data_IF_847016516830
#
_entry.id   IF_847016516830
#
_cell.length_a   1.000
_cell.length_b   1.000
_cell.length_c   1.000
_cell.angle_alpha   90.00
_cell.angle_beta   90.00
_cell.angle_gamma   90.00
#
_symmetry.space_group_name_H-M   'P 1'
#
loop_
_entity.id
_entity.type
_entity.pdbx_description
1 polymer ?
#
# COMPACT_ATOMS: atom_id res chain seq x y z
N UNK A 1 -6.06 11.46 -10.96
CA UNK A 1 -5.69 9.92 -10.67
C UNK A 1 -5.25 9.45 -9.54
N UNK A 2 -5.49 9.29 -8.46
CA UNK A 2 -5.53 8.64 -7.37
C UNK A 2 -4.70 7.33 -7.66
N UNK A 3 -3.56 7.34 -7.56
CA UNK A 3 -2.95 5.40 -7.24
C UNK A 3 -3.51 4.85 -5.97
N UNK A 4 -3.85 3.81 -5.89
CA UNK A 4 -4.35 3.18 -4.81
C UNK A 4 -2.85 1.89 -4.34
N UNK A 5 -3.27 1.52 -3.56
CA UNK A 5 -2.22 0.56 -2.45
C UNK A 5 -2.08 -0.61 -3.62
N UNK A 6 -3.38 -0.98 -3.66
CA UNK A 6 -3.16 -1.97 -4.27
C UNK A 6 -2.78 -2.28 -6.43
N UNK A 7 -2.74 -1.04 -6.75
CA UNK A 7 -2.51 -0.88 -7.69
C UNK A 7 -0.80 -0.61 -7.53
N UNK A 8 0.04 -0.10 -6.60
CA UNK A 8 1.25 -0.52 -6.34
C UNK A 8 1.46 -1.50 -5.81
N UNK A 9 1.08 -2.40 -5.30
CA UNK A 9 1.28 -3.74 -5.31
C UNK A 9 1.28 -4.64 -6.72
N UNK A 10 0.31 -4.70 -7.65
CA UNK A 10 0.11 -4.99 -8.45
C UNK A 10 1.71 -4.86 -9.18
N UNK A 11 2.11 -3.41 -9.16
CA UNK A 11 3.55 -3.47 -9.74
C UNK A 11 4.85 -4.03 -9.37
N UNK A 12 4.38 -3.68 -8.11
CA UNK A 12 5.49 -4.70 -7.09
C UNK A 12 5.52 -6.15 -7.64
N UNK A 13 4.61 -6.77 -8.42
CA UNK A 13 4.52 -8.27 -8.08
C UNK A 13 4.88 -8.48 -9.48
N UNK A 14 4.57 -7.63 -10.66
CA UNK A 14 4.74 -7.24 -12.31
C UNK A 14 6.56 -7.34 -12.30
N UNK A 15 6.87 -6.37 -11.32
CA UNK A 15 8.19 -6.71 -11.34
C UNK A 15 8.98 -7.47 -10.70
N UNK A 16 8.88 -8.18 -9.76
CA UNK A 16 8.99 -9.56 -8.94
C UNK A 16 9.63 -10.12 -10.14
N UNK A 17 7.74 -10.79 -11.03
CA UNK A 17 7.70 -11.81 -12.23
C UNK A 17 8.66 -11.50 -13.44
N UNK A 18 9.03 -10.55 -13.89
CA UNK A 18 9.98 -9.88 -14.59
C UNK A 18 11.15 -9.81 -13.94
N UNK A 19 11.80 -9.45 -13.11
CA UNK A 19 13.28 -10.17 -12.62
C UNK A 19 13.28 -11.57 -12.08
N UNK A 20 12.44 -12.49 -11.97
CA UNK A 20 12.77 -14.00 -11.68
C UNK A 20 13.03 -14.64 -13.25
N UNK A 21 11.65 -14.03 -14.16
CA UNK A 21 11.96 -14.38 -15.48
C UNK A 21 13.38 -13.97 -16.21
N UNK A 22 13.89 -12.87 -15.64
CA UNK A 22 15.14 -12.37 -16.24
C UNK A 22 16.50 -13.75 -16.26
N UNK A 23 16.97 -13.56 -17.70
CA UNK A 23 18.31 -14.52 -17.64
C UNK A 23 19.45 -13.10 -17.62
N UNK A 24 19.25 -11.69 -17.74
CA UNK A 24 20.15 -10.94 -17.76
C UNK A 24 20.46 -10.62 -16.19
N UNK A 25 21.36 -10.17 -15.26
CA UNK A 25 21.68 -9.68 -13.93
C UNK A 25 21.40 -8.49 -14.04
N UNK A 26 21.60 -7.73 -14.90
CA UNK A 26 21.31 -6.00 -15.52
C UNK A 26 19.59 -5.97 -15.13
N UNK A 27 18.48 -6.93 -15.78
CA UNK A 27 17.54 -6.71 -15.93
C UNK A 27 16.84 -7.12 -14.48
N UNK A 28 17.26 -8.02 -14.19
CA UNK A 28 16.99 -8.76 -12.50
C UNK A 28 16.78 -7.42 -11.98
N UNK A 29 18.28 -6.69 -11.51
CA UNK A 29 18.71 -5.56 -10.46
C UNK A 29 17.79 -4.59 -10.95
N UNK A 30 17.57 -4.31 -12.06
CA UNK A 30 16.53 -3.14 -12.28
C UNK A 30 15.42 -3.64 -11.58
N UNK A 31 14.65 -4.72 -12.09
CA UNK A 31 13.45 -4.69 -11.85
C UNK A 31 12.80 -5.02 -9.98
N UNK A 32 14.17 -5.49 -9.44
CA UNK A 32 14.33 -5.61 -7.79
C UNK A 32 14.15 -4.22 -7.67
N UNK A 33 14.68 -3.54 -7.89
CA UNK A 33 14.83 -2.06 -7.53
C UNK A 33 13.68 -1.63 -7.47
N UNK A 34 12.96 -1.43 -9.00
CA UNK A 34 11.71 -0.65 -9.20
C UNK A 34 10.55 -1.93 -8.50
N UNK A 35 10.22 -2.95 -8.00
CA UNK A 35 10.01 -3.50 -7.34
C UNK A 35 9.99 -3.23 -5.63
N UNK A 36 11.15 -2.90 -5.28
CA UNK A 36 11.02 -2.51 -3.87
C UNK A 36 10.70 -0.71 -3.69
N UNK A 37 10.60 0.02 -4.93
CA UNK A 37 10.37 1.34 -4.55
C UNK A 37 8.46 1.25 -4.98
N UNK A 38 8.36 0.11 -5.81
CA UNK A 38 6.57 0.30 -5.73
C UNK A 38 6.36 -0.19 -4.29
N UNK A 39 6.48 -1.35 -3.83
CA UNK A 39 6.62 -1.93 -2.48
C UNK A 39 6.51 -0.41 -1.02
N UNK A 40 7.32 0.15 -1.27
CA UNK A 40 7.75 1.10 -0.42
C UNK A 40 6.49 2.08 -0.79
N UNK A 41 6.05 2.72 -1.68
CA UNK A 41 4.77 3.56 -2.02
C UNK A 41 3.44 3.00 -1.59
N UNK A 42 3.29 1.36 -1.95
CA UNK A 42 1.93 0.90 -1.21
C UNK A 42 2.14 0.85 0.08
N UNK A 43 3.55 0.62 0.92
CA UNK A 43 2.96 0.70 2.49
C UNK A 43 2.72 1.82 3.08
N UNK A 44 3.46 3.29 2.60
CA UNK A 44 3.07 4.32 2.88
C UNK A 44 1.64 4.82 2.77
N UNK A 45 1.34 4.00 1.75
CA UNK A 45 -0.38 4.61 1.29
C UNK A 45 -1.23 3.72 2.25
N UNK A 46 -1.26 2.37 2.45
CA UNK A 46 -1.70 1.30 3.38
C UNK A 46 -1.58 2.11 4.85
N UNK A 47 -0.69 2.54 5.33
CA UNK A 47 -0.46 2.72 6.53
C UNK A 47 -1.18 4.40 6.27
N UNK A 48 -1.18 5.07 5.88
CA UNK A 48 -1.87 6.42 5.37
C UNK A 48 -3.78 5.62 5.48
N UNK A 49 -4.24 4.86 4.89
CA UNK A 49 -5.62 4.79 4.73
C UNK A 49 -5.82 3.68 6.34
N UNK A 50 -5.21 2.85 6.32
CA UNK A 50 -5.52 2.85 7.95
C UNK A 50 -5.08 3.27 9.41
N UNK A 51 -4.58 4.53 9.15
CA UNK A 51 -4.71 5.95 10.15
C UNK A 51 -5.91 6.41 9.72
N UNK A 52 -6.17 6.68 8.92
CA UNK A 52 -7.42 7.99 8.44
C UNK A 52 -8.87 6.71 9.14
N UNK A 53 -8.51 5.08 8.59
CA UNK A 53 -9.42 4.52 9.02
C UNK A 53 -9.95 4.38 10.73
N UNK A 54 -8.54 4.34 11.08
CA UNK A 54 -9.06 4.36 12.62
C UNK A 54 -9.20 5.94 13.46
N UNK A 55 -8.64 6.49 12.60
CA UNK A 55 -9.55 7.97 13.21
C UNK A 55 -10.63 8.05 13.36
N UNK A 56 -11.51 7.42 11.76
CA UNK A 56 -13.03 7.54 11.65
C UNK A 56 -13.69 6.51 12.43
N UNK A 57 -13.04 5.56 12.83
CA UNK A 57 -13.73 4.78 13.81
C UNK A 57 -13.97 5.36 14.93
N UNK A 58 -12.64 5.96 15.42
CA UNK A 58 -12.44 6.80 17.11
C UNK A 58 -13.79 7.61 17.20
N UNK A 59 -14.09 8.22 16.22
CA UNK A 59 -15.30 9.39 15.70
C UNK A 59 -16.44 9.03 16.23
N UNK A 60 -16.62 7.43 15.22
CA UNK A 60 -17.70 7.27 15.19
C UNK A 60 -18.27 6.39 16.24
N UNK A 61 -17.41 6.17 17.64
CA UNK A 61 -17.44 5.28 18.72
C UNK A 61 -17.85 6.61 19.71
N UNK A 62 -17.52 7.89 19.46
CA UNK A 62 -17.25 8.83 20.39
C UNK A 62 -19.08 9.34 20.40
N UNK A 63 -19.24 9.37 18.78
CA UNK A 63 -20.66 9.76 18.50
C UNK A 63 -21.44 8.51 18.91
N UNK A 64 -21.35 7.65 18.85
CA UNK A 64 -22.41 6.47 19.80
C UNK A 64 -22.08 6.66 21.55
N UNK A 65 -20.78 7.34 22.01
CA UNK A 65 -20.87 6.94 23.40
C UNK A 65 -21.69 7.96 23.77
N UNK A 66 -21.54 9.05 22.97
CA UNK A 66 -22.45 10.35 23.48
C UNK A 66 -23.88 10.35 23.76
N UNK A 67 -24.09 9.58 22.31
CA UNK A 67 -25.73 9.49 22.06
C UNK A 67 -26.28 8.45 22.76
N UNK A 68 -25.54 7.71 23.68
CA UNK A 68 -25.77 6.52 24.55
C UNK A 68 -26.12 7.21 26.11
N UNK A 69 -25.47 8.42 26.22
CA UNK A 69 -25.52 9.01 27.82
C UNK A 69 -26.34 10.16 27.56
N UNK A 70 -27.18 10.48 26.71
CA UNK A 70 -28.28 11.38 26.51
C UNK A 70 -29.94 10.76 26.54
#
# INVERSE_FOLDING_TARGET
MSNTSDFYLIQADKCASDAAESTLSQVRDRNLRAEQAWRTMAERLIQTEATRARQVAAAAARIEANAAAD
#
